data_IF_707360861884
#
_entry.id   IF_707360861884
#
_cell.length_a   1.000
_cell.length_b   1.000
_cell.length_c   1.000
_cell.angle_alpha   90.00
_cell.angle_beta   90.00
_cell.angle_gamma   90.00
#
_symmetry.space_group_name_H-M   'P 1'
#
loop_
_entity.id
_entity.type
_entity.pdbx_description
1 polymer ?
#
# COMPACT_ATOMS: atom_id res chain seq x y z
N UNK A 1 24.91 -27.03 -6.29
CA UNK A 1 24.28 -27.18 -4.34
C UNK A 1 23.10 -25.39 -4.37
N UNK A 2 21.90 -25.83 -4.21
CA UNK A 2 21.35 -24.29 -4.09
C UNK A 2 22.05 -24.07 -2.61
N UNK A 3 22.36 -23.00 -2.31
CA UNK A 3 22.83 -22.50 -0.95
C UNK A 3 21.38 -22.14 -0.29
N UNK A 4 20.92 -22.66 0.59
CA UNK A 4 19.63 -22.83 1.27
C UNK A 4 19.75 -20.85 2.13
N UNK A 5 18.66 -20.22 1.57
CA UNK A 5 18.34 -18.88 2.40
C UNK A 5 18.45 -19.49 3.73
N UNK A 6 19.16 -19.01 4.75
CA UNK A 6 19.02 -19.00 5.83
C UNK A 6 17.54 -18.53 5.87
N UNK A 7 16.88 -19.92 7.53
CA UNK A 7 15.54 -20.03 7.74
C UNK A 7 15.20 -18.53 8.16
N UNK A 8 14.02 -17.84 7.71
CA UNK A 8 13.55 -16.51 8.42
C UNK A 8 13.39 -16.35 9.83
N UNK A 9 14.09 -15.49 10.53
CA UNK A 9 14.06 -14.94 12.00
C UNK A 9 12.50 -15.10 12.76
N UNK A 10 12.39 -15.01 13.61
CA UNK A 10 11.38 -14.93 14.66
C UNK A 10 10.15 -13.73 13.97
N UNK A 11 11.55 -12.74 13.97
CA UNK A 11 10.86 -11.46 13.55
C UNK A 11 10.75 -10.98 12.54
N UNK A 12 10.71 -11.47 11.30
CA UNK A 12 10.28 -11.52 10.28
C UNK A 12 9.12 -12.15 10.18
N UNK A 13 9.26 -13.17 10.30
CA UNK A 13 7.84 -14.21 10.08
C UNK A 13 6.81 -13.03 11.18
N UNK A 14 7.34 -12.21 12.15
CA UNK A 14 5.63 -11.66 13.17
C UNK A 14 5.42 -10.68 12.38
N UNK A 15 6.21 -10.14 11.17
CA UNK A 15 6.44 -8.88 10.37
C UNK A 15 5.44 -9.40 9.51
N UNK A 16 5.99 -9.97 8.45
CA UNK A 16 5.45 -10.92 7.57
C UNK A 16 3.77 -11.07 7.53
N UNK A 17 3.54 -11.87 8.93
CA UNK A 17 2.13 -11.98 9.29
C UNK A 17 1.66 -10.82 9.46
N UNK A 18 2.14 -9.74 10.04
CA UNK A 18 1.23 -8.44 10.43
C UNK A 18 1.00 -7.76 8.82
N UNK A 19 1.92 -7.82 8.16
CA UNK A 19 1.75 -7.30 7.37
C UNK A 19 0.67 -8.10 5.89
N UNK A 20 1.13 -9.16 5.66
CA UNK A 20 -0.22 -10.34 5.38
C UNK A 20 -1.66 -9.85 5.92
N UNK A 21 -2.41 -9.81 7.40
CA UNK A 21 -3.07 -9.58 8.03
C UNK A 21 -3.79 -8.07 7.80
N UNK A 22 -3.05 -6.83 7.45
CA UNK A 22 -3.12 -5.68 7.30
C UNK A 22 -3.43 -5.64 5.91
N UNK A 23 -2.84 -6.53 5.02
CA UNK A 23 -2.78 -5.57 3.48
C UNK A 23 -4.29 -5.61 2.85
N UNK A 24 -5.53 -5.94 3.68
CA UNK A 24 -6.99 -4.97 2.70
C UNK A 24 -6.85 -3.70 3.36
N UNK A 25 -6.47 -3.23 4.69
CA UNK A 25 -6.29 -2.00 5.23
C UNK A 25 -5.24 -0.98 4.10
N UNK A 26 -4.32 -1.25 3.65
CA UNK A 26 -3.55 -0.48 2.89
C UNK A 26 -4.31 0.16 1.04
N UNK A 27 -5.14 -1.10 0.77
CA UNK A 27 -5.96 -0.80 -0.17
C UNK A 27 -6.99 0.46 0.35
N UNK A 28 -7.60 0.55 1.49
CA UNK A 28 -8.50 0.95 1.79
C UNK A 28 -8.30 2.76 2.34
N UNK A 29 -6.53 2.66 2.97
CA UNK A 29 -6.08 3.51 3.23
C UNK A 29 -5.74 4.08 1.52
N UNK A 30 -5.21 3.68 0.63
CA UNK A 30 -4.98 4.25 -0.72
C UNK A 30 -5.96 5.18 -1.24
N UNK A 31 -7.57 4.30 -1.45
CA UNK A 31 -8.54 4.84 -1.80
C UNK A 31 -9.16 5.83 -0.94
N UNK A 32 -9.24 5.95 -0.01
CA UNK A 32 -9.25 7.15 1.28
C UNK A 32 -8.70 8.36 0.87
N UNK A 33 -7.26 8.34 0.89
CA UNK A 33 -6.20 9.48 0.20
C UNK A 33 -6.54 9.65 -1.25
N UNK A 34 -6.83 8.80 -1.93
CA UNK A 34 -6.98 9.58 -3.63
C UNK A 34 -8.61 10.04 -3.19
N UNK A 35 -9.10 9.57 -2.68
CA UNK A 35 -10.89 9.97 -2.53
C UNK A 35 -10.42 11.58 -2.14
N UNK A 36 -9.89 11.71 -0.91
CA UNK A 36 -9.47 13.13 -0.34
C UNK A 36 -8.68 14.34 -1.12
N UNK A 37 -7.67 13.69 -1.88
CA UNK A 37 -6.94 14.28 -2.67
C UNK A 37 -7.82 14.76 -3.76
N UNK A 38 -8.41 14.10 -4.17
CA UNK A 38 -9.36 14.41 -5.26
C UNK A 38 -10.38 15.45 -5.14
N UNK A 39 -11.47 15.06 -3.63
CA UNK A 39 -11.88 16.20 -3.39
C UNK A 39 -11.25 17.74 -3.19
N UNK A 40 -9.77 17.58 -2.37
CA UNK A 40 -9.11 19.08 -2.13
C UNK A 40 -8.84 19.37 -3.70
N UNK A 41 -8.50 18.93 -4.45
CA UNK A 41 -8.11 19.24 -6.25
C UNK A 41 -9.64 20.09 -6.31
N UNK A 42 -10.63 18.82 -6.52
CA UNK A 42 -12.50 20.02 -6.75
C UNK A 42 -12.77 20.95 -6.37
N UNK A 43 -12.55 21.08 -4.83
CA UNK A 43 -12.81 22.25 -4.03
C UNK A 43 -11.98 23.53 -4.66
N UNK A 44 -10.69 23.42 -5.06
CA UNK A 44 -9.97 23.99 -5.05
C UNK A 44 -9.90 24.83 -6.55
N UNK A 45 -10.59 24.09 -7.21
CA UNK A 45 -10.84 23.92 -9.16
C UNK A 45 -12.05 25.04 -8.72
N UNK A 46 -13.14 24.45 -7.64
CA UNK A 46 -14.43 25.36 -8.20
C UNK A 46 -14.22 26.43 -7.51
N UNK A 47 -13.70 26.57 -6.67
CA UNK A 47 -13.45 28.05 -5.48
C UNK A 47 -12.34 29.21 -6.17
N UNK A 48 -11.58 28.55 -7.80
CA UNK A 48 -10.53 29.14 -8.48
C UNK A 48 -9.60 29.42 -6.72
N UNK A 49 -9.27 28.51 -5.64
CA UNK A 49 -8.44 29.38 -4.46
C UNK A 49 -7.18 28.09 -4.56
N UNK A 50 -6.00 28.46 -5.88
CA UNK A 50 -4.91 28.06 -5.72
C UNK A 50 -4.07 28.29 -4.51
N UNK A 51 -4.58 27.58 -3.48
CA UNK A 51 -3.52 28.12 -2.47
C UNK A 51 -2.13 26.88 -2.41
N UNK A 52 -0.82 27.28 -2.41
CA UNK A 52 0.19 26.65 -2.22
C UNK A 52 0.38 25.10 -1.27
N UNK A 53 -0.36 26.00 -0.09
CA UNK A 53 -0.64 24.72 1.52
C UNK A 53 -1.20 24.09 1.08
N UNK A 54 -2.46 24.03 0.25
CA UNK A 54 -3.18 22.97 0.17
C UNK A 54 -2.86 22.15 -1.14
N UNK A 55 -2.58 22.46 -2.24
CA UNK A 55 -2.07 22.10 -3.31
C UNK A 55 -0.83 21.15 -2.94
N UNK A 56 0.21 21.15 -1.74
CA UNK A 56 1.27 20.65 -1.46
C UNK A 56 0.32 19.41 -0.42
N UNK A 57 -0.73 19.49 0.43
CA UNK A 57 -1.44 18.94 0.97
C UNK A 57 -1.49 18.21 -0.28
N UNK A 58 -2.34 18.02 -1.11
CA UNK A 58 -3.12 16.92 -1.67
C UNK A 58 -1.77 16.43 -2.62
N UNK A 59 -0.58 16.43 -2.95
CA UNK A 59 0.62 15.87 -3.34
C UNK A 59 1.05 14.84 -2.39
N UNK A 60 0.85 15.50 -0.90
CA UNK A 60 1.34 14.52 0.16
C UNK A 60 0.35 13.38 0.12
N UNK A 61 -0.98 13.46 0.22
CA UNK A 61 -1.96 12.87 0.26
C UNK A 61 -1.53 11.32 -1.14
N UNK A 62 -1.43 11.86 -2.51
CA UNK A 62 -0.95 11.45 -3.51
C UNK A 62 -0.06 10.36 -3.36
N UNK A 63 1.35 10.79 -2.69
CA UNK A 63 2.07 10.46 -2.32
C UNK A 63 2.15 9.39 -1.22
N UNK A 64 1.38 9.31 -0.29
CA UNK A 64 0.93 8.40 0.70
C UNK A 64 0.54 7.22 0.29
N UNK A 65 -0.94 7.57 -1.18
CA UNK A 65 -1.40 6.53 -1.65
C UNK A 65 -0.59 5.65 -2.39
N UNK A 66 0.20 6.41 -3.05
CA UNK A 66 1.40 5.46 -3.68
C UNK A 66 2.31 4.29 -2.79
N UNK A 67 2.55 4.76 -1.40
CA UNK A 67 3.60 4.33 -0.41
C UNK A 67 2.31 3.21 -0.44
N UNK A 68 1.08 3.10 -0.02
CA UNK A 68 -0.51 2.01 0.24
C UNK A 68 -0.71 1.10 -0.91
N UNK A 69 -0.40 1.74 -2.30
CA UNK A 69 -0.54 0.92 -3.32
C UNK A 69 0.93 -0.68 -3.18
N UNK A 70 1.72 0.25 -3.14
CA UNK A 70 2.99 -0.34 -3.25
C UNK A 70 3.02 -1.67 -2.10
N UNK A 71 2.66 -1.06 -0.89
CA UNK A 71 2.49 -1.93 0.18
C UNK A 71 1.41 -2.98 -0.19
N UNK A 72 0.16 -2.79 -0.63
CA UNK A 72 -0.84 -3.75 -1.21
C UNK A 72 -0.31 -4.40 -2.13
N UNK A 73 0.69 -4.18 -3.18
CA UNK A 73 0.80 -4.80 -4.19
C UNK A 73 2.05 -5.88 -3.22
N UNK A 74 2.95 -5.34 -2.60
CA UNK A 74 4.11 -6.10 -1.85
C UNK A 74 3.38 -7.53 -1.15
N UNK A 75 2.43 -6.44 -0.16
CA UNK A 75 1.66 -8.04 0.11
C UNK A 75 0.71 -9.03 -0.38
N UNK A 76 0.25 -8.79 -1.62
CA UNK A 76 -0.31 -9.81 -2.41
C UNK A 76 0.35 -10.73 -2.99
N UNK A 77 1.92 -10.44 -3.52
CA UNK A 77 3.07 -10.90 -4.22
C UNK A 77 3.52 -12.03 -3.05
N UNK A 78 3.64 -11.33 -1.72
CA UNK A 78 3.80 -12.79 -0.60
C UNK A 78 2.91 -13.55 -0.36
N UNK A 79 1.49 -13.07 -0.68
CA UNK A 79 0.38 -14.56 -0.59
C UNK A 79 0.47 -15.24 -1.57
N UNK A 80 0.44 -14.89 -2.56
CA UNK A 80 0.91 -16.13 -3.92
C UNK A 80 2.10 -16.81 -3.56
N UNK A 81 3.75 -15.97 -3.23
CA UNK A 81 4.86 -16.84 -2.53
C UNK A 81 4.16 -17.84 -1.52
N UNK A 82 3.77 -17.37 -0.35
CA UNK A 82 3.51 -18.49 0.45
C UNK A 82 2.25 -19.17 0.57
N UNK A 83 1.30 -19.19 -0.70
CA UNK A 83 0.09 -19.80 -1.21
C UNK A 83 0.37 -21.24 -1.41
N UNK A 84 0.08 -22.52 -1.13
CA UNK A 84 0.65 -23.85 -1.53
C UNK A 84 0.20 -23.68 -2.95
N UNK A 85 1.27 -24.50 -3.56
CA UNK A 85 1.31 -24.93 -4.97
C UNK A 85 0.47 -25.99 -4.48
N UNK A 86 -0.69 -25.94 -5.39
CA UNK A 86 -2.13 -27.12 -5.20
C UNK A 86 -0.43 -27.64 -6.11
N UNK A 87 -0.44 -29.06 -6.10
CA UNK A 87 -0.10 -29.81 -7.48
C UNK A 87 -0.99 -29.61 -8.12
N UNK A 88 -0.96 -29.45 -9.62
CA UNK A 88 -2.14 -29.70 -10.42
C UNK A 88 -1.85 -31.81 -10.34
N UNK A 89 -2.81 -32.32 -10.55
CA UNK A 89 -3.16 -33.66 -9.97
C UNK A 89 -4.09 -33.64 -11.74
#
# INVERSE_FOLDING_TARGET
MSEGQPPLSEGERRFLRRQLRYGRAYLWFMLAEIGVALGLFGYMVLNQQFNGTRFALAIVLLLAARGNLKQFRDVNLLRKLTAPTTPDH
#
